data_IF_481851195418
#
_entry.id   IF_481851195418
#
_cell.length_a   1.000
_cell.length_b   1.000
_cell.length_c   1.000
_cell.angle_alpha   90.00
_cell.angle_beta   90.00
_cell.angle_gamma   90.00
#
_symmetry.space_group_name_H-M   'P 1'
#
loop_
_entity.id
_entity.type
_entity.pdbx_description
1 polymer ?
2 non-polymer ?
3 water ?
#
# COMPACT_ATOMS: atom_id res chain seq x y z
N UNK A 2 -13.39 -26.13 23.37
CA UNK A 2 -14.36 -25.18 23.87
C UNK A 2 -15.13 -24.52 22.73
N UNK A 3 -16.20 -23.87 23.11
CA UNK A 3 -17.10 -23.21 22.18
C UNK A 3 -16.45 -22.15 21.32
N UNK A 4 -16.62 -22.24 19.99
CA UNK A 4 -16.05 -21.22 19.10
C UNK A 4 -16.61 -19.86 19.52
N UNK A 5 -15.78 -18.82 19.56
CA UNK A 5 -16.26 -17.52 20.00
C UNK A 5 -15.94 -16.39 19.03
N UNK A 6 -16.64 -15.27 19.18
CA UNK A 6 -16.48 -14.10 18.35
C UNK A 6 -15.15 -13.40 18.63
N UNK A 7 -14.77 -12.50 17.73
CA UNK A 7 -13.52 -11.76 17.93
C UNK A 7 -13.73 -10.75 19.07
N UNK A 8 -12.72 -10.55 19.89
CA UNK A 8 -12.78 -9.56 20.95
C UNK A 8 -11.51 -8.70 20.84
N UNK A 9 -11.68 -7.41 20.60
CA UNK A 9 -10.49 -6.58 20.48
C UNK A 9 -9.72 -6.49 21.81
N UNK A 10 -8.41 -6.38 21.68
CA UNK A 10 -7.53 -6.22 22.82
C UNK A 10 -7.84 -4.88 23.48
N UNK A 11 -7.48 -4.74 24.75
CA UNK A 11 -7.70 -3.44 25.39
C UNK A 11 -6.38 -2.68 25.35
N UNK A 12 -6.45 -1.39 25.05
CA UNK A 12 -5.25 -0.54 25.02
C UNK A 12 -4.96 -0.13 26.46
N UNK A 13 -3.86 -0.59 27.02
CA UNK A 13 -3.56 -0.26 28.42
C UNK A 13 -2.91 1.11 28.59
N UNK A 14 -2.05 1.45 27.65
CA UNK A 14 -1.33 2.70 27.67
C UNK A 14 -0.79 3.05 26.28
N UNK A 15 -0.74 4.35 26.02
CA UNK A 15 -0.23 4.91 24.79
C UNK A 15 0.77 6.01 25.17
N UNK A 16 1.97 5.90 24.64
CA UNK A 16 3.01 6.88 24.92
C UNK A 16 3.81 7.24 23.68
N UNK A 17 4.05 8.54 23.50
CA UNK A 17 4.87 9.01 22.37
C UNK A 17 6.31 8.65 22.73
N UNK A 18 7.00 7.92 21.87
CA UNK A 18 8.35 7.49 22.23
C UNK A 18 9.42 7.99 21.30
N UNK A 19 9.03 8.73 20.27
CA UNK A 19 9.98 9.27 19.30
C UNK A 19 9.25 10.22 18.35
N UNK A 20 9.86 11.38 18.11
CA UNK A 20 9.22 12.36 17.24
C UNK A 20 10.23 13.10 16.39
N UNK A 21 10.00 13.08 15.08
CA UNK A 21 10.84 13.79 14.13
C UNK A 21 10.00 14.96 13.62
N UNK A 22 10.43 15.65 12.59
CA UNK A 22 9.65 16.77 12.07
C UNK A 22 8.38 16.31 11.40
N UNK A 23 8.39 15.12 10.80
CA UNK A 23 7.21 14.60 10.11
C UNK A 23 6.63 13.34 10.72
N UNK A 24 7.33 12.71 11.66
CA UNK A 24 6.85 11.48 12.27
C UNK A 24 6.73 11.49 13.79
N UNK A 25 5.66 10.86 14.28
CA UNK A 25 5.49 10.74 15.72
C UNK A 25 5.13 9.29 16.04
N UNK A 26 6.10 8.56 16.57
CA UNK A 26 5.93 7.17 16.91
C UNK A 26 5.51 6.95 18.35
N UNK A 27 4.46 6.14 18.50
CA UNK A 27 3.87 5.78 19.74
C UNK A 27 4.09 4.31 20.13
N UNK A 28 4.22 4.11 21.43
CA UNK A 28 4.37 2.76 21.98
C UNK A 28 2.98 2.45 22.57
N UNK A 29 2.40 1.33 22.22
CA UNK A 29 1.06 0.98 22.71
C UNK A 29 1.08 -0.31 23.53
N UNK A 30 0.69 -0.22 24.80
CA UNK A 30 0.62 -1.43 25.62
C UNK A 30 -0.76 -2.06 25.38
N UNK A 31 -0.77 -3.33 25.03
CA UNK A 31 -2.01 -4.02 24.75
C UNK A 31 -2.21 -5.29 25.57
N UNK A 32 -3.48 -5.60 25.80
CA UNK A 32 -3.85 -6.81 26.49
C UNK A 32 -4.89 -7.52 25.60
N UNK A 33 -4.46 -8.61 25.00
CA UNK A 33 -5.38 -9.36 24.14
C UNK A 33 -6.43 -10.09 24.97
N UNK A 34 -7.48 -10.58 24.33
CA UNK A 34 -8.56 -11.30 24.92
C UNK A 34 -8.18 -12.52 25.77
N UNK A 35 -7.11 -13.18 25.41
CA UNK A 35 -6.57 -14.34 26.08
C UNK A 35 -5.60 -13.95 27.19
N UNK A 36 -5.53 -12.67 27.54
CA UNK A 36 -4.71 -12.15 28.60
C UNK A 36 -3.27 -11.89 28.26
N UNK A 37 -2.85 -12.17 27.04
CA UNK A 37 -1.48 -11.96 26.58
C UNK A 37 -1.21 -10.47 26.44
N UNK A 38 -0.10 -10.01 27.00
CA UNK A 38 0.28 -8.61 26.94
C UNK A 38 1.48 -8.44 26.01
N UNK A 39 1.44 -7.37 25.25
CA UNK A 39 2.50 -7.06 24.29
C UNK A 39 2.53 -5.54 24.11
N UNK A 40 3.70 -5.04 23.74
CA UNK A 40 3.92 -3.61 23.50
C UNK A 40 4.18 -3.44 22.00
N UNK A 41 3.29 -2.74 21.32
CA UNK A 41 3.44 -2.51 19.89
C UNK A 41 3.85 -1.07 19.62
N UNK A 42 4.37 -0.84 18.42
CA UNK A 42 4.75 0.52 18.05
C UNK A 42 3.97 0.89 16.78
N UNK A 43 3.58 2.15 16.66
CA UNK A 43 2.84 2.63 15.52
C UNK A 43 3.05 4.14 15.36
N UNK A 44 2.60 4.59 14.20
CA UNK A 44 2.66 6.03 13.92
C UNK A 44 1.42 6.66 14.54
N UNK A 45 1.56 7.81 15.17
CA UNK A 45 0.42 8.45 15.80
C UNK A 45 -0.77 8.50 14.84
N UNK A 46 -1.91 8.03 15.32
CA UNK A 46 -3.14 8.01 14.56
C UNK A 46 -3.57 9.42 14.17
N UNK A 47 -3.98 9.56 12.92
CA UNK A 47 -4.45 10.83 12.41
C UNK A 47 -5.70 10.61 11.58
N UNK A 48 -6.48 11.67 11.42
CA UNK A 48 -7.70 11.57 10.61
C UNK A 48 -7.47 12.31 9.30
N UNK A 49 -6.24 12.79 9.10
CA UNK A 49 -5.89 13.49 7.86
C UNK A 49 -5.82 12.45 6.74
N UNK A 50 -6.65 12.59 5.71
CA UNK A 50 -6.64 11.63 4.62
C UNK A 50 -5.95 12.16 3.37
N UNK A 51 -5.62 11.20 2.50
CA UNK A 51 -4.97 11.47 1.25
C UNK A 51 -5.92 11.24 0.09
N UNK A 52 -5.52 11.79 -1.06
CA UNK A 52 -6.27 11.67 -2.29
C UNK A 52 -5.31 11.36 -3.44
N UNK A 53 -5.73 10.47 -4.32
CA UNK A 53 -4.90 10.11 -5.49
C UNK A 53 -5.82 10.34 -6.70
N UNK A 54 -5.31 11.06 -7.69
CA UNK A 54 -6.12 11.39 -8.86
C UNK A 54 -5.64 10.73 -10.13
N UNK A 55 -6.58 10.16 -10.85
CA UNK A 55 -6.36 9.48 -12.10
C UNK A 55 -7.08 10.24 -13.22
N UNK A 56 -6.37 11.13 -13.87
CA UNK A 56 -6.87 11.93 -14.96
C UNK A 56 -6.87 11.18 -16.29
N UNK A 57 -7.98 11.27 -16.99
CA UNK A 57 -8.15 10.65 -18.31
C UNK A 57 -8.50 11.75 -19.30
N UNK A 58 -7.74 11.91 -20.37
CA UNK A 58 -7.99 12.89 -21.41
C UNK A 58 -7.67 12.27 -22.77
N UNK A 59 -8.56 12.40 -23.75
CA UNK A 59 -8.35 11.84 -25.08
C UNK A 59 -7.84 10.41 -25.04
N UNK A 60 -8.55 9.53 -24.36
CA UNK A 60 -8.20 8.13 -24.23
C UNK A 60 -6.83 7.82 -23.68
N UNK A 61 -6.25 8.71 -22.89
CA UNK A 61 -4.97 8.49 -22.27
C UNK A 61 -5.07 8.82 -20.76
N UNK A 62 -4.26 8.11 -20.01
CA UNK A 62 -4.11 8.37 -18.58
C UNK A 62 -3.05 9.49 -18.52
N UNK A 63 -3.08 10.33 -17.53
CA UNK A 63 -2.05 11.35 -17.36
C UNK A 63 -1.25 10.90 -16.10
N UNK A 64 -0.01 10.48 -16.29
CA UNK A 64 0.81 10.04 -15.16
C UNK A 64 1.85 11.13 -14.88
N UNK A 65 2.51 11.07 -13.73
CA UNK A 65 3.56 12.02 -13.43
C UNK A 65 4.81 11.29 -12.91
N UNK A 66 5.97 11.93 -13.05
CA UNK A 66 7.23 11.40 -12.57
C UNK A 66 7.58 12.24 -11.34
N UNK A 67 7.89 11.60 -10.22
CA UNK A 67 8.12 12.33 -8.97
C UNK A 67 9.19 11.66 -8.13
N UNK A 68 10.10 12.49 -7.61
CA UNK A 68 11.18 11.96 -6.81
C UNK A 68 10.66 11.40 -5.49
N UNK A 69 11.25 10.28 -5.08
CA UNK A 69 10.92 9.59 -3.84
C UNK A 69 12.23 9.35 -3.08
N UNK A 70 12.42 10.04 -1.96
CA UNK A 70 13.65 9.93 -1.19
C UNK A 70 13.84 8.59 -0.52
N UNK A 71 12.76 7.84 -0.26
CA UNK A 71 12.86 6.54 0.38
C UNK A 71 13.67 5.58 -0.46
N UNK A 72 13.48 5.59 -1.79
CA UNK A 72 14.23 4.74 -2.70
C UNK A 72 15.26 5.53 -3.50
N UNK A 73 15.26 6.85 -3.35
CA UNK A 73 16.16 7.70 -4.12
C UNK A 73 16.03 7.43 -5.62
N UNK A 74 14.81 7.58 -6.11
CA UNK A 74 14.56 7.36 -7.54
C UNK A 74 13.29 8.12 -7.91
N UNK A 75 12.99 8.12 -9.19
CA UNK A 75 11.79 8.78 -9.68
C UNK A 75 10.69 7.75 -9.85
N UNK A 76 9.52 8.01 -9.25
CA UNK A 76 8.46 7.01 -9.48
C UNK A 76 7.61 7.50 -10.66
N UNK A 77 6.92 6.60 -11.31
CA UNK A 77 6.03 6.89 -12.41
C UNK A 77 4.63 6.52 -11.84
N UNK A 78 3.69 7.45 -11.83
CA UNK A 78 2.40 7.07 -11.27
C UNK A 78 1.37 8.20 -11.26
N UNK A 79 0.37 8.02 -10.43
CA UNK A 79 -0.73 8.96 -10.30
C UNK A 79 -0.42 10.05 -9.27
N UNK A 80 -0.92 11.22 -9.58
CA UNK A 80 -0.77 12.39 -8.71
C UNK A 80 -1.45 12.12 -7.38
N UNK A 81 -0.81 12.45 -6.27
CA UNK A 81 -1.28 12.20 -4.94
C UNK A 81 -1.04 13.40 -4.04
N UNK A 82 -1.88 13.57 -3.03
CA UNK A 82 -1.71 14.68 -2.09
C UNK A 82 -2.62 14.44 -0.87
N UNK A 83 -2.63 15.41 0.03
CA UNK A 83 -3.43 15.35 1.22
C UNK A 83 -4.72 16.17 1.08
N UNK A 84 -5.76 15.69 1.77
CA UNK A 84 -7.02 16.43 1.78
C UNK A 84 -6.91 17.47 2.90
N UNK A 85 -7.05 18.75 2.62
CA UNK A 85 -6.93 19.74 3.70
C UNK A 85 -8.22 19.71 4.53
N UNK A 86 -8.12 19.94 5.83
CA UNK A 86 -9.28 19.96 6.72
C UNK A 86 -10.38 20.85 6.15
N UNK A 87 -11.60 20.36 6.11
CA UNK A 87 -12.71 21.13 5.56
C UNK A 87 -13.01 20.82 4.10
N UNK A 88 -12.07 20.21 3.38
CA UNK A 88 -12.24 19.89 1.97
C UNK A 88 -12.88 18.52 1.76
N UNK A 89 -13.73 18.42 0.74
CA UNK A 89 -14.28 17.10 0.41
C UNK A 89 -13.25 16.40 -0.50
N UNK A 90 -13.44 15.13 -0.85
CA UNK A 90 -12.49 14.47 -1.73
C UNK A 90 -12.46 15.11 -3.12
N UNK A 91 -13.59 15.57 -3.62
CA UNK A 91 -13.65 16.17 -4.95
C UNK A 91 -12.83 17.46 -4.97
N UNK A 92 -12.97 18.25 -3.92
CA UNK A 92 -12.29 19.52 -3.79
C UNK A 92 -10.79 19.33 -3.69
N UNK A 93 -10.36 18.39 -2.86
CA UNK A 93 -8.92 18.14 -2.73
C UNK A 93 -8.38 17.64 -4.07
N UNK A 94 -9.14 16.74 -4.72
CA UNK A 94 -8.68 16.19 -5.99
C UNK A 94 -8.50 17.30 -7.03
N UNK A 95 -9.51 18.16 -7.16
CA UNK A 95 -9.45 19.26 -8.13
C UNK A 95 -8.27 20.18 -7.85
N UNK A 96 -8.07 20.56 -6.59
CA UNK A 96 -6.97 21.43 -6.19
C UNK A 96 -5.63 20.76 -6.49
N UNK A 97 -5.46 19.49 -6.10
CA UNK A 97 -4.21 18.79 -6.35
C UNK A 97 -3.93 18.69 -7.85
N UNK A 98 -4.93 18.40 -8.67
CA UNK A 98 -4.67 18.31 -10.11
C UNK A 98 -4.12 19.67 -10.61
N UNK A 99 -4.80 20.76 -10.25
CA UNK A 99 -4.44 22.10 -10.67
C UNK A 99 -3.00 22.43 -10.27
N UNK A 100 -2.64 22.10 -9.03
CA UNK A 100 -1.32 22.33 -8.52
C UNK A 100 -0.25 21.44 -9.18
N UNK A 101 -0.58 20.18 -9.48
CA UNK A 101 0.46 19.31 -10.03
C UNK A 101 0.54 19.20 -11.52
N UNK A 102 -0.59 19.32 -12.20
CA UNK A 102 -0.60 19.12 -13.64
C UNK A 102 -1.16 20.26 -14.43
N UNK A 103 -1.61 21.35 -13.80
CA UNK A 103 -2.14 22.48 -14.52
C UNK A 103 -3.53 22.33 -15.10
N UNK A 104 -4.35 21.41 -14.61
CA UNK A 104 -5.70 21.26 -15.11
C UNK A 104 -6.66 21.10 -13.91
N UNK A 105 -7.90 21.48 -14.14
CA UNK A 105 -8.98 21.27 -13.17
C UNK A 105 -9.84 20.21 -13.88
N UNK A 106 -10.86 19.64 -13.26
CA UNK A 106 -11.66 18.66 -13.99
C UNK A 106 -13.14 18.94 -13.75
N UNK A 107 -13.99 18.86 -14.76
CA UNK A 107 -15.42 19.10 -14.51
C UNK A 107 -16.10 17.81 -14.06
N UNK A 108 -15.42 16.67 -14.24
CA UNK A 108 -16.05 15.40 -13.87
C UNK A 108 -15.15 14.57 -12.99
N UNK A 109 -15.41 14.61 -11.69
CA UNK A 109 -14.63 13.89 -10.70
C UNK A 109 -15.42 12.77 -10.06
N UNK A 110 -14.86 11.53 -10.08
CA UNK A 110 -15.59 10.42 -9.49
C UNK A 110 -14.76 9.68 -8.45
N UNK A 111 -15.39 9.59 -7.28
CA UNK A 111 -14.77 8.93 -6.11
C UNK A 111 -15.07 7.44 -6.22
N UNK A 112 -14.00 6.68 -6.46
CA UNK A 112 -14.07 5.25 -6.71
C UNK A 112 -13.82 4.34 -5.56
N UNK A 113 -12.88 4.72 -4.67
CA UNK A 113 -12.58 3.80 -3.58
C UNK A 113 -11.75 4.49 -2.52
N UNK A 114 -11.88 3.94 -1.31
CA UNK A 114 -11.08 4.46 -0.18
C UNK A 114 -10.23 3.30 0.32
N UNK A 115 -8.93 3.51 0.46
CA UNK A 115 -8.08 2.40 0.90
C UNK A 115 -7.21 2.74 2.09
N UNK A 116 -6.95 1.73 2.91
CA UNK A 116 -6.01 1.88 4.03
C UNK A 116 -4.66 1.35 3.53
N UNK A 117 -3.55 1.65 4.18
CA UNK A 117 -2.24 1.14 3.77
C UNK A 117 -1.47 0.68 5.02
N UNK A 118 -1.20 -0.61 5.15
CA UNK A 118 -0.49 -1.15 6.30
C UNK A 118 -1.03 -0.59 7.62
N UNK A 119 -2.28 -0.93 7.95
CA UNK A 119 -2.94 -0.51 9.16
C UNK A 119 -2.35 -1.03 10.44
N UNK A 120 -1.38 -1.95 10.39
CA UNK A 120 -0.73 -2.45 11.60
C UNK A 120 0.12 -1.35 12.22
N UNK A 121 0.69 -0.48 11.40
CA UNK A 121 1.53 0.61 11.82
C UNK A 121 1.00 2.00 11.51
N UNK A 122 0.15 2.15 10.49
CA UNK A 122 -0.36 3.46 10.11
C UNK A 122 -1.89 3.44 10.01
N UNK A 123 -2.53 4.57 10.23
CA UNK A 123 -3.99 4.62 10.13
C UNK A 123 -4.44 5.46 8.94
N UNK A 124 -3.54 5.86 8.06
CA UNK A 124 -3.90 6.70 6.93
C UNK A 124 -4.76 6.04 5.85
N UNK A 125 -5.65 6.81 5.25
CA UNK A 125 -6.53 6.38 4.20
C UNK A 125 -6.20 7.13 2.90
N UNK A 126 -6.43 6.43 1.80
CA UNK A 126 -6.21 7.01 0.48
C UNK A 126 -7.48 6.96 -0.34
N UNK A 127 -7.93 8.11 -0.81
CA UNK A 127 -9.14 8.17 -1.63
C UNK A 127 -8.76 8.25 -3.10
N UNK A 128 -9.25 7.31 -3.89
CA UNK A 128 -8.97 7.27 -5.33
C UNK A 128 -10.04 7.98 -6.13
N UNK A 129 -9.66 9.00 -6.88
CA UNK A 129 -10.63 9.76 -7.67
C UNK A 129 -10.27 9.76 -9.16
N UNK A 130 -11.25 9.62 -10.04
CA UNK A 130 -10.98 9.68 -11.48
C UNK A 130 -11.41 11.07 -11.98
N UNK A 131 -10.56 11.74 -12.72
CA UNK A 131 -10.79 13.06 -13.26
C UNK A 131 -10.93 13.07 -14.78
N UNK A 132 -12.04 13.56 -15.27
CA UNK A 132 -12.30 13.69 -16.70
C UNK A 132 -12.84 15.09 -17.00
N UNK A 133 -12.91 15.41 -18.28
CA UNK A 133 -13.38 16.70 -18.77
C UNK A 133 -12.55 17.80 -18.13
N UNK A 134 -11.26 17.77 -18.46
CA UNK A 134 -10.29 18.70 -17.93
C UNK A 134 -10.25 20.05 -18.65
N UNK A 135 -9.78 21.05 -17.94
CA UNK A 135 -9.65 22.40 -18.48
C UNK A 135 -8.39 23.00 -17.82
N UNK A 136 -7.65 23.82 -18.56
CA UNK A 136 -6.46 24.45 -18.07
C UNK A 136 -6.72 25.39 -16.90
N UNK A 137 -5.96 25.24 -15.83
CA UNK A 137 -6.05 26.07 -14.65
C UNK A 137 -4.92 25.61 -13.71
N UNK A 138 -4.08 26.56 -13.36
CA UNK A 138 -2.91 26.27 -12.55
C UNK A 138 -2.96 26.91 -11.18
N UNK A 139 -2.41 26.20 -10.21
CA UNK A 139 -2.34 26.64 -8.82
C UNK A 139 -0.90 26.34 -8.34
N UNK A 140 -0.42 27.10 -7.38
CA UNK A 140 0.90 26.95 -6.82
C UNK A 140 0.97 25.81 -5.82
N UNK A 141 1.80 24.82 -6.13
CA UNK A 141 1.94 23.67 -5.21
C UNK A 141 3.22 23.85 -4.41
N UNK A 142 3.61 22.82 -3.66
CA UNK A 142 4.82 22.88 -2.85
C UNK A 142 5.97 22.04 -3.40
N UNK A 143 5.83 21.51 -4.60
CA UNK A 143 6.88 20.71 -5.18
C UNK A 143 8.14 21.54 -5.46
N UNK A 144 9.30 20.96 -5.18
CA UNK A 144 10.57 21.61 -5.38
C UNK A 144 10.95 21.65 -6.85
N UNK A 145 10.40 20.73 -7.64
CA UNK A 145 10.72 20.72 -9.07
C UNK A 145 9.49 20.31 -9.85
N UNK A 146 9.41 20.69 -11.10
CA UNK A 146 8.28 20.34 -11.94
C UNK A 146 8.08 18.84 -12.04
N UNK A 147 6.84 18.40 -12.19
CA UNK A 147 6.51 16.99 -12.33
C UNK A 147 6.24 16.65 -13.78
N UNK A 148 7.18 16.00 -14.45
CA UNK A 148 7.01 15.65 -15.86
C UNK A 148 5.77 14.78 -16.01
N UNK A 149 4.97 15.06 -17.01
CA UNK A 149 3.75 14.34 -17.33
C UNK A 149 3.99 13.27 -18.37
N UNK A 150 3.28 12.15 -18.23
CA UNK A 150 3.38 11.05 -19.18
C UNK A 150 1.97 10.63 -19.62
N UNK A 151 1.69 10.74 -20.91
CA UNK A 151 0.39 10.32 -21.45
C UNK A 151 0.48 8.81 -21.77
N UNK A 152 -0.42 8.05 -21.21
CA UNK A 152 -0.43 6.60 -21.36
C UNK A 152 -1.81 6.13 -21.85
N UNK A 153 -1.82 5.48 -23.00
CA UNK A 153 -3.05 5.03 -23.60
C UNK A 153 -3.81 4.04 -22.75
N UNK A 154 -5.13 4.26 -22.64
CA UNK A 154 -5.99 3.37 -21.88
C UNK A 154 -5.95 1.95 -22.42
N UNK A 155 -5.92 1.86 -23.75
CA UNK A 155 -5.88 0.59 -24.47
C UNK A 155 -4.67 -0.25 -24.07
N UNK A 156 -3.62 0.34 -23.54
CA UNK A 156 -2.43 -0.39 -23.09
C UNK A 156 -2.12 -0.08 -21.63
N UNK A 157 -3.12 0.30 -20.87
CA UNK A 157 -3.01 0.63 -19.47
C UNK A 157 -2.23 -0.42 -18.64
N UNK A 158 -2.61 -1.69 -18.82
CA UNK A 158 -1.98 -2.79 -18.12
C UNK A 158 -0.51 -2.90 -18.39
N UNK A 159 0.06 -2.31 -19.45
CA UNK A 159 1.51 -2.40 -19.66
C UNK A 159 2.25 -1.68 -18.52
N UNK A 160 1.61 -0.78 -17.76
CA UNK A 160 2.27 -0.08 -16.67
C UNK A 160 2.87 -1.03 -15.62
N UNK A 161 2.33 -2.25 -15.52
CA UNK A 161 2.78 -3.29 -14.62
C UNK A 161 4.13 -3.87 -15.00
N UNK A 162 4.68 -3.49 -16.15
CA UNK A 162 6.00 -3.95 -16.57
C UNK A 162 7.04 -2.90 -16.21
N UNK A 163 6.58 -1.78 -15.64
CA UNK A 163 7.54 -0.74 -15.23
C UNK A 163 7.70 -0.75 -13.71
N UNK A 164 8.85 -1.17 -13.21
CA UNK A 164 9.12 -1.18 -11.78
C UNK A 164 8.93 0.16 -11.10
N UNK A 165 9.10 1.29 -11.80
CA UNK A 165 8.90 2.61 -11.24
C UNK A 165 7.45 2.92 -10.90
N UNK A 166 6.53 2.20 -11.51
CA UNK A 166 5.12 2.32 -11.29
C UNK A 166 4.60 1.30 -10.28
N UNK A 167 5.25 0.13 -10.18
CA UNK A 167 4.75 -0.94 -9.32
C UNK A 167 4.76 -0.72 -7.83
N UNK A 168 3.87 0.14 -7.36
CA UNK A 168 3.66 0.53 -5.98
C UNK A 168 2.22 0.16 -5.64
N UNK A 169 1.96 -0.40 -4.47
CA UNK A 169 0.64 -0.88 -4.11
C UNK A 169 -0.53 0.04 -4.35
N UNK A 170 -0.42 1.32 -4.08
CA UNK A 170 -1.53 2.26 -4.30
C UNK A 170 -1.73 2.52 -5.78
N UNK A 171 -0.62 2.62 -6.54
CA UNK A 171 -0.71 2.80 -7.99
C UNK A 171 -1.38 1.59 -8.63
N UNK A 172 -0.92 0.41 -8.25
CA UNK A 172 -1.47 -0.83 -8.85
C UNK A 172 -2.94 -1.02 -8.50
N UNK A 173 -3.30 -0.80 -7.23
CA UNK A 173 -4.69 -0.88 -6.82
C UNK A 173 -5.55 0.07 -7.66
N UNK A 174 -5.09 1.32 -7.78
CA UNK A 174 -5.80 2.32 -8.54
C UNK A 174 -5.98 1.91 -10.01
N UNK A 175 -4.91 1.45 -10.62
CA UNK A 175 -4.91 1.02 -12.01
C UNK A 175 -6.01 0.00 -12.28
N UNK A 176 -6.06 -1.06 -11.49
CA UNK A 176 -7.06 -2.11 -11.61
C UNK A 176 -8.46 -1.61 -11.26
N UNK A 177 -8.62 -0.71 -10.29
CA UNK A 177 -9.94 -0.20 -9.94
C UNK A 177 -10.51 0.68 -11.04
N UNK A 178 -9.67 1.50 -11.68
CA UNK A 178 -10.12 2.35 -12.78
C UNK A 178 -10.51 1.52 -14.00
N UNK A 179 -9.70 0.49 -14.28
CA UNK A 179 -10.01 -0.41 -15.40
C UNK A 179 -11.35 -1.09 -15.18
N UNK A 180 -11.63 -1.55 -13.94
CA UNK A 180 -12.91 -2.17 -13.66
C UNK A 180 -14.05 -1.16 -13.93
N UNK A 181 -13.84 0.04 -13.40
CA UNK A 181 -14.84 1.10 -13.59
C UNK A 181 -15.05 1.42 -15.07
N UNK A 182 -13.98 1.49 -15.84
CA UNK A 182 -14.03 1.75 -17.28
C UNK A 182 -14.85 0.67 -18.00
N UNK A 183 -14.76 -0.57 -17.54
CA UNK A 183 -15.52 -1.70 -18.08
C UNK A 183 -17.02 -1.47 -17.90
N UNK A 184 -17.40 -1.00 -16.73
CA UNK A 184 -18.79 -0.72 -16.41
C UNK A 184 -19.49 0.00 -17.56
N UNK A 185 -18.91 1.10 -18.00
CA UNK A 185 -19.43 1.90 -19.09
C UNK A 185 -18.88 1.47 -20.45
N UNK A 186 -18.06 0.44 -20.47
CA UNK A 186 -17.45 -0.12 -21.64
C UNK A 186 -16.59 0.85 -22.44
N UNK A 187 -15.78 1.66 -21.75
CA UNK A 187 -14.94 2.64 -22.44
C UNK A 187 -13.50 2.62 -21.96
N UNK B 4 12.42 20.66 -23.02
CA UNK B 4 12.41 19.37 -22.33
C UNK B 4 13.84 18.90 -22.02
N UNK B 5 14.08 18.58 -20.75
CA UNK B 5 15.38 18.11 -20.30
C UNK B 5 15.22 16.78 -19.56
N UNK B 6 16.30 16.01 -19.50
CA UNK B 6 16.29 14.70 -18.84
C UNK B 6 16.16 14.80 -17.33
N UNK B 7 15.84 13.68 -16.69
CA UNK B 7 15.68 13.62 -15.25
C UNK B 7 17.06 13.50 -14.57
N UNK B 8 17.37 14.40 -13.67
CA UNK B 8 18.61 14.36 -12.93
C UNK B 8 18.22 14.30 -11.43
N UNK B 9 18.51 13.18 -10.81
CA UNK B 9 18.19 13.02 -9.41
C UNK B 9 18.88 14.13 -8.59
N UNK B 10 18.17 14.59 -7.57
CA UNK B 10 18.73 15.59 -6.67
C UNK B 10 19.98 14.99 -6.02
N UNK B 11 20.89 15.87 -5.58
CA UNK B 11 22.06 15.29 -4.94
C UNK B 11 21.81 15.29 -3.44
N UNK B 12 22.23 14.21 -2.79
CA UNK B 12 22.06 14.10 -1.34
C UNK B 12 23.26 14.76 -0.65
N UNK B 13 23.04 15.88 0.01
CA UNK B 13 24.11 16.61 0.66
C UNK B 13 24.42 16.08 2.05
N UNK B 14 23.39 15.58 2.74
CA UNK B 14 23.59 15.07 4.08
C UNK B 14 22.47 14.14 4.54
N UNK B 15 22.86 13.13 5.31
CA UNK B 15 21.92 12.17 5.86
C UNK B 15 22.13 12.11 7.38
N UNK B 16 21.04 12.20 8.14
CA UNK B 16 21.23 12.17 9.59
C UNK B 16 20.10 11.49 10.32
N UNK B 17 20.45 10.63 11.29
CA UNK B 17 19.39 9.99 12.08
C UNK B 17 18.83 11.08 13.00
N UNK B 18 17.52 11.20 13.01
CA UNK B 18 16.87 12.28 13.78
C UNK B 18 15.87 11.79 14.78
N UNK B 19 15.61 10.50 14.81
CA UNK B 19 14.68 9.88 15.74
C UNK B 19 14.70 8.36 15.62
N UNK B 20 14.69 7.69 16.77
CA UNK B 20 14.70 6.24 16.78
C UNK B 20 13.83 5.66 17.87
N UNK B 21 13.07 4.63 17.47
CA UNK B 21 12.18 3.89 18.35
C UNK B 21 12.59 2.42 18.23
N UNK B 22 11.95 1.53 18.96
CA UNK B 22 12.33 0.11 18.85
C UNK B 22 12.26 -0.37 17.42
N UNK B 23 11.18 -0.08 16.71
CA UNK B 23 11.00 -0.53 15.35
C UNK B 23 11.18 0.52 14.27
N UNK B 24 11.42 1.78 14.61
CA UNK B 24 11.55 2.82 13.59
C UNK B 24 12.79 3.68 13.75
N UNK B 25 13.44 3.98 12.62
CA UNK B 25 14.59 4.86 12.61
C UNK B 25 14.41 5.85 11.46
N UNK B 26 14.06 7.09 11.83
CA UNK B 26 13.83 8.15 10.86
C UNK B 26 15.05 9.01 10.60
N UNK B 27 15.30 9.20 9.31
CA UNK B 27 16.40 9.98 8.79
C UNK B 27 15.94 11.29 8.13
N UNK B 28 16.76 12.31 8.29
CA UNK B 28 16.55 13.62 7.71
C UNK B 28 17.53 13.69 6.54
N UNK B 29 17.06 14.03 5.36
CA UNK B 29 17.90 14.04 4.17
C UNK B 29 17.91 15.43 3.51
N UNK B 30 19.10 16.01 3.41
CA UNK B 30 19.33 17.29 2.78
C UNK B 30 19.49 17.08 1.28
N UNK B 31 18.59 17.68 0.51
CA UNK B 31 18.63 17.51 -0.93
C UNK B 31 18.83 18.82 -1.68
N UNK B 32 19.47 18.67 -2.84
CA UNK B 32 19.67 19.76 -3.76
C UNK B 32 19.16 19.23 -5.12
N UNK B 33 18.02 19.75 -5.55
CA UNK B 33 17.44 19.32 -6.82
C UNK B 33 18.27 19.87 -7.96
N UNK B 34 18.09 19.37 -9.18
CA UNK B 34 18.87 19.85 -10.30
C UNK B 34 18.60 21.30 -10.66
N UNK B 35 17.51 21.91 -10.23
CA UNK B 35 17.20 23.30 -10.48
C UNK B 35 17.74 24.20 -9.39
N UNK B 36 18.54 23.66 -8.47
CA UNK B 36 19.10 24.45 -7.39
C UNK B 36 18.25 24.49 -6.12
N UNK B 37 16.99 24.10 -6.16
CA UNK B 37 16.15 24.15 -4.94
C UNK B 37 16.64 23.19 -3.86
N UNK B 38 16.66 23.63 -2.61
CA UNK B 38 17.12 22.81 -1.51
C UNK B 38 15.99 22.47 -0.56
N UNK B 39 15.93 21.22 -0.13
CA UNK B 39 14.91 20.76 0.78
C UNK B 39 15.48 19.72 1.77
N UNK B 40 14.78 19.63 2.89
CA UNK B 40 15.13 18.65 3.91
C UNK B 40 13.96 17.65 4.00
N UNK B 41 14.16 16.47 3.46
CA UNK B 41 13.09 15.47 3.51
C UNK B 41 13.35 14.52 4.69
N UNK B 42 12.30 13.84 5.10
CA UNK B 42 12.41 12.86 6.18
C UNK B 42 11.97 11.50 5.65
N UNK B 43 12.70 10.45 6.01
CA UNK B 43 12.33 9.12 5.55
C UNK B 43 12.70 8.09 6.63
N UNK B 44 12.27 6.87 6.35
CA UNK B 44 12.54 5.71 7.20
C UNK B 44 13.87 5.15 6.75
N UNK B 45 14.81 4.87 7.64
CA UNK B 45 16.10 4.35 7.16
C UNK B 45 15.91 3.24 6.11
N UNK B 46 16.56 3.42 4.97
CA UNK B 46 16.48 2.44 3.89
C UNK B 46 16.87 1.05 4.40
N UNK B 47 16.11 0.05 3.97
CA UNK B 47 16.39 -1.33 4.36
C UNK B 47 16.40 -2.22 3.12
N UNK B 48 17.07 -3.37 3.22
CA UNK B 48 17.12 -4.33 2.13
C UNK B 48 16.20 -5.52 2.48
N UNK B 49 15.64 -5.49 3.68
CA UNK B 49 14.75 -6.56 4.14
C UNK B 49 13.42 -6.48 3.38
N UNK B 50 12.93 -7.65 2.94
CA UNK B 50 11.70 -7.71 2.17
C UNK B 50 10.60 -8.48 2.85
N UNK B 51 9.37 -8.21 2.39
CA UNK B 51 8.22 -8.90 2.95
C UNK B 51 7.65 -9.86 1.91
N UNK B 52 6.82 -10.79 2.38
CA UNK B 52 6.16 -11.75 1.50
C UNK B 52 4.69 -11.80 1.95
N UNK B 53 3.80 -12.00 1.02
CA UNK B 53 2.39 -12.14 1.25
C UNK B 53 1.93 -13.37 0.44
N UNK B 54 1.20 -14.22 1.13
CA UNK B 54 0.75 -15.47 0.56
C UNK B 54 -0.75 -15.55 0.36
N UNK B 55 -1.11 -16.03 -0.82
CA UNK B 55 -2.47 -16.21 -1.27
C UNK B 55 -2.71 -17.70 -1.52
N UNK B 56 -3.16 -18.39 -0.49
CA UNK B 56 -3.44 -19.82 -0.54
C UNK B 56 -4.79 -20.11 -1.18
N UNK B 57 -4.82 -21.09 -2.06
CA UNK B 57 -6.00 -21.53 -2.77
C UNK B 57 -6.18 -23.04 -2.56
N UNK B 58 -7.31 -23.46 -2.04
CA UNK B 58 -7.67 -24.82 -1.75
C UNK B 58 -9.14 -25.02 -2.18
N UNK B 59 -9.45 -26.12 -2.82
CA UNK B 59 -10.83 -26.40 -3.24
C UNK B 59 -11.59 -25.18 -3.75
N UNK B 60 -11.03 -24.45 -4.71
CA UNK B 60 -11.69 -23.30 -5.28
C UNK B 60 -11.99 -22.15 -4.32
N UNK B 61 -11.28 -22.05 -3.23
CA UNK B 61 -11.46 -21.04 -2.22
C UNK B 61 -10.10 -20.44 -1.81
N UNK B 62 -10.14 -19.15 -1.52
CA UNK B 62 -9.03 -18.38 -1.00
C UNK B 62 -9.04 -18.63 0.53
N UNK B 63 -7.89 -18.67 1.14
CA UNK B 63 -7.84 -18.81 2.60
C UNK B 63 -7.35 -17.44 3.10
N UNK B 64 -8.21 -16.76 3.83
CA UNK B 64 -7.88 -15.45 4.38
C UNK B 64 -7.77 -15.58 5.90
N UNK B 65 -7.17 -14.57 6.53
CA UNK B 65 -7.06 -14.57 7.98
C UNK B 65 -7.50 -13.20 8.53
N UNK B 66 -7.93 -13.23 9.77
CA UNK B 66 -8.34 -12.03 10.50
C UNK B 66 -7.19 -11.73 11.45
N UNK B 67 -6.66 -10.52 11.44
CA UNK B 67 -5.52 -10.20 12.30
C UNK B 67 -5.64 -8.80 12.85
N UNK B 68 -5.27 -8.61 14.11
CA UNK B 68 -5.39 -7.30 14.72
C UNK B 68 -4.33 -6.34 14.18
N UNK B 69 -4.76 -5.11 13.95
CA UNK B 69 -3.89 -4.04 13.47
C UNK B 69 -3.98 -2.87 14.46
N UNK B 70 -2.92 -2.58 15.22
CA UNK B 70 -2.99 -1.50 16.20
C UNK B 70 -3.07 -0.12 15.60
N UNK B 71 -2.63 0.06 14.35
CA UNK B 71 -2.69 1.40 13.74
C UNK B 71 -4.13 1.87 13.60
N UNK B 72 -5.04 0.99 13.21
CA UNK B 72 -6.44 1.39 13.08
C UNK B 72 -7.25 0.84 14.24
N UNK B 73 -6.62 0.06 15.11
CA UNK B 73 -7.27 -0.57 16.25
C UNK B 73 -8.47 -1.38 15.81
N UNK B 74 -8.25 -2.24 14.81
CA UNK B 74 -9.33 -3.07 14.31
C UNK B 74 -8.74 -4.35 13.74
N UNK B 75 -9.64 -5.24 13.35
CA UNK B 75 -9.26 -6.52 12.77
C UNK B 75 -9.31 -6.43 11.26
N UNK B 76 -8.17 -6.73 10.63
CA UNK B 76 -8.14 -6.73 9.17
C UNK B 76 -8.67 -8.11 8.69
N UNK B 77 -9.11 -8.15 7.45
CA UNK B 77 -9.49 -9.40 6.80
C UNK B 77 -8.55 -9.43 5.58
N UNK B 78 -7.74 -10.46 5.42
CA UNK B 78 -6.82 -10.43 4.28
C UNK B 78 -5.82 -11.55 4.19
N UNK B 79 -4.77 -11.30 3.40
CA UNK B 79 -3.76 -12.32 3.17
C UNK B 79 -2.66 -12.34 4.22
N UNK B 80 -2.21 -13.55 4.50
CA UNK B 80 -1.14 -13.80 5.44
C UNK B 80 0.09 -13.07 4.90
N UNK B 81 0.78 -12.32 5.76
CA UNK B 81 1.94 -11.53 5.42
C UNK B 81 3.05 -11.74 6.47
N UNK B 82 4.29 -11.63 6.03
CA UNK B 82 5.42 -11.80 6.96
C UNK B 82 6.69 -11.29 6.28
N UNK B 83 7.79 -11.36 6.98
CA UNK B 83 9.10 -10.94 6.54
C UNK B 83 9.92 -12.09 6.00
N UNK B 84 10.71 -11.81 4.96
CA UNK B 84 11.60 -12.84 4.43
C UNK B 84 12.87 -12.86 5.29
N UNK B 85 13.21 -13.99 5.89
CA UNK B 85 14.41 -14.08 6.69
C UNK B 85 15.65 -14.11 5.79
N UNK B 86 16.72 -13.46 6.20
CA UNK B 86 17.96 -13.43 5.43
C UNK B 86 18.36 -14.81 4.99
N UNK B 87 18.69 -14.95 3.71
CA UNK B 87 19.06 -16.24 3.15
C UNK B 87 17.88 -17.01 2.60
N UNK B 88 16.64 -16.63 2.90
CA UNK B 88 15.49 -17.36 2.39
C UNK B 88 15.06 -16.89 1.02
N UNK B 89 14.61 -17.80 0.16
CA UNK B 89 14.08 -17.34 -1.13
C UNK B 89 12.63 -16.90 -0.86
N UNK B 90 11.92 -16.34 -1.85
CA UNK B 90 10.55 -15.92 -1.62
C UNK B 90 9.67 -17.16 -1.38
N UNK B 91 10.01 -18.23 -2.11
CA UNK B 91 9.26 -19.47 -1.98
C UNK B 91 9.41 -20.02 -0.56
N UNK B 92 10.64 -20.03 -0.06
CA UNK B 92 10.90 -20.56 1.28
C UNK B 92 10.23 -19.70 2.34
N UNK B 93 10.26 -18.37 2.18
CA UNK B 93 9.61 -17.50 3.15
C UNK B 93 8.09 -17.71 3.14
N UNK B 94 7.51 -17.83 1.95
CA UNK B 94 6.09 -18.04 1.80
C UNK B 94 5.65 -19.37 2.44
N UNK B 95 6.44 -20.41 2.23
CA UNK B 95 6.09 -21.71 2.81
C UNK B 95 6.17 -21.66 4.33
N UNK B 96 7.22 -21.11 4.91
CA UNK B 96 7.36 -20.98 6.34
C UNK B 96 6.23 -20.14 6.96
N UNK B 97 5.93 -18.96 6.41
CA UNK B 97 4.86 -18.12 6.94
C UNK B 97 3.50 -18.81 6.87
N UNK B 98 3.23 -19.55 5.78
CA UNK B 98 1.97 -20.26 5.66
C UNK B 98 1.82 -21.20 6.87
N UNK B 99 2.88 -21.96 7.11
CA UNK B 99 2.95 -22.91 8.19
C UNK B 99 2.75 -22.26 9.55
N UNK B 100 3.41 -21.13 9.79
CA UNK B 100 3.28 -20.46 11.06
C UNK B 100 1.87 -19.86 11.24
N UNK B 101 1.31 -19.32 10.17
CA UNK B 101 0.03 -18.64 10.28
C UNK B 101 -1.23 -19.45 10.04
N UNK B 102 -1.22 -20.36 9.09
CA UNK B 102 -2.45 -21.12 8.79
C UNK B 102 -2.27 -22.59 9.06
N UNK B 103 -1.06 -23.03 9.40
CA UNK B 103 -0.88 -24.45 9.66
C UNK B 103 -0.85 -25.32 8.43
N UNK B 104 -0.40 -24.78 7.29
CA UNK B 104 -0.28 -25.55 6.07
C UNK B 104 1.04 -25.19 5.34
N UNK B 105 1.54 -26.18 4.61
CA UNK B 105 2.74 -25.97 3.74
C UNK B 105 2.11 -26.06 2.35
N UNK B 106 2.83 -25.76 1.29
CA UNK B 106 2.24 -25.86 -0.07
C UNK B 106 3.24 -26.52 -1.00
N UNK B 107 2.81 -27.41 -1.88
CA UNK B 107 3.77 -28.04 -2.81
C UNK B 107 3.92 -27.18 -4.06
N UNK B 108 2.99 -26.25 -4.29
CA UNK B 108 3.06 -25.44 -5.51
C UNK B 108 2.95 -23.94 -5.22
N UNK B 109 4.08 -23.27 -5.23
CA UNK B 109 4.21 -21.86 -4.93
C UNK B 109 4.63 -21.03 -6.14
N UNK B 110 3.82 -20.01 -6.46
CA UNK B 110 4.18 -19.17 -7.60
C UNK B 110 4.28 -17.70 -7.25
N UNK B 111 5.45 -17.16 -7.62
CA UNK B 111 5.83 -15.77 -7.37
C UNK B 111 5.25 -14.92 -8.50
N UNK B 112 4.28 -14.11 -8.16
CA UNK B 112 3.52 -13.28 -9.07
C UNK B 112 3.96 -11.86 -9.31
N UNK B 113 4.41 -11.17 -8.25
CA UNK B 113 4.79 -9.77 -8.41
C UNK B 113 5.51 -9.23 -7.18
N UNK B 114 6.31 -8.21 -7.42
CA UNK B 114 7.04 -7.53 -6.35
C UNK B 114 6.59 -6.07 -6.35
N UNK B 115 6.14 -5.57 -5.22
CA UNK B 115 5.65 -4.20 -5.14
C UNK B 115 6.35 -3.37 -4.05
N UNK B 116 6.47 -2.08 -4.33
CA UNK B 116 7.03 -1.11 -3.39
C UNK B 116 5.82 -0.59 -2.60
N UNK B 117 6.05 0.11 -1.51
CA UNK B 117 4.95 0.67 -0.72
C UNK B 117 5.35 2.09 -0.30
N UNK B 118 4.73 3.11 -0.84
CA UNK B 118 5.07 4.49 -0.49
C UNK B 118 6.58 4.71 -0.42
N UNK B 119 7.25 4.61 -1.58
CA UNK B 119 8.68 4.82 -1.71
C UNK B 119 9.15 6.21 -1.31
N UNK B 120 8.25 7.18 -1.18
CA UNK B 120 8.60 8.52 -0.74
C UNK B 120 9.20 8.49 0.67
N UNK B 121 8.74 7.57 1.52
CA UNK B 121 9.26 7.49 2.87
C UNK B 121 9.86 6.14 3.22
N UNK B 122 9.45 5.09 2.52
CA UNK B 122 9.94 3.73 2.83
C UNK B 122 10.60 3.11 1.63
N UNK B 123 11.42 2.09 1.81
CA UNK B 123 12.07 1.45 0.67
C UNK B 123 11.76 -0.05 0.64
N UNK B 124 10.90 -0.51 1.53
CA UNK B 124 10.54 -1.92 1.59
C UNK B 124 9.76 -2.46 0.40
N UNK B 125 10.01 -3.72 0.07
CA UNK B 125 9.34 -4.40 -1.03
C UNK B 125 8.41 -5.50 -0.51
N UNK B 126 7.35 -5.78 -1.24
CA UNK B 126 6.39 -6.81 -0.89
C UNK B 126 6.25 -7.80 -2.05
N UNK B 127 6.56 -9.05 -1.79
CA UNK B 127 6.48 -10.11 -2.78
C UNK B 127 5.17 -10.88 -2.62
N UNK B 128 4.43 -11.02 -3.71
CA UNK B 128 3.17 -11.73 -3.71
C UNK B 128 3.34 -13.13 -4.27
N UNK B 129 2.99 -14.12 -3.44
CA UNK B 129 3.10 -15.53 -3.80
C UNK B 129 1.77 -16.25 -3.69
N UNK B 130 1.41 -17.04 -4.72
CA UNK B 130 0.19 -17.83 -4.71
C UNK B 130 0.58 -19.25 -4.25
N UNK B 131 -0.16 -19.82 -3.33
CA UNK B 131 0.11 -21.15 -2.79
C UNK B 131 -1.01 -22.14 -3.10
N UNK B 132 -0.65 -23.29 -3.64
CA UNK B 132 -1.56 -24.34 -4.02
C UNK B 132 -1.03 -25.71 -3.58
N UNK B 133 -1.90 -26.70 -3.63
CA UNK B 133 -1.57 -28.07 -3.23
C UNK B 133 -1.00 -28.10 -1.83
N UNK B 134 -1.85 -27.75 -0.88
CA UNK B 134 -1.52 -27.66 0.53
C UNK B 134 -1.57 -29.00 1.25
N UNK B 135 -0.84 -29.06 2.35
CA UNK B 135 -0.70 -30.19 3.22
C UNK B 135 -0.50 -29.63 4.64
N UNK B 136 -1.04 -30.33 5.61
CA UNK B 136 -0.96 -29.89 6.99
C UNK B 136 0.46 -29.89 7.51
N UNK B 137 0.85 -28.83 8.20
CA UNK B 137 2.17 -28.72 8.79
C UNK B 137 2.24 -27.39 9.55
N UNK B 138 2.46 -27.49 10.86
CA UNK B 138 2.51 -26.32 11.68
C UNK B 138 3.91 -25.93 12.11
N UNK B 139 4.06 -24.63 12.28
CA UNK B 139 5.31 -24.03 12.74
C UNK B 139 4.87 -22.98 13.76
N UNK B 140 5.69 -22.70 14.75
CA UNK B 140 5.34 -21.73 15.76
C UNK B 140 5.74 -20.32 15.34
N UNK B 141 4.76 -19.42 15.34
CA UNK B 141 5.03 -18.03 15.00
C UNK B 141 5.07 -17.25 16.31
N UNK B 142 5.13 -15.93 16.25
CA UNK B 142 5.16 -15.16 17.49
C UNK B 142 3.85 -14.42 17.71
N UNK B 143 2.79 -14.84 17.04
CA UNK B 143 1.49 -14.19 17.19
C UNK B 143 0.97 -14.32 18.61
N UNK B 144 0.46 -13.23 19.16
CA UNK B 144 -0.07 -13.17 20.50
C UNK B 144 -1.42 -13.85 20.65
N UNK B 145 -2.16 -14.01 19.56
CA UNK B 145 -3.48 -14.67 19.62
C UNK B 145 -3.71 -15.36 18.28
N UNK B 146 -4.53 -16.39 18.24
CA UNK B 146 -4.81 -17.12 17.02
C UNK B 146 -5.32 -16.24 15.89
N UNK B 147 -5.11 -16.69 14.66
CA UNK B 147 -5.54 -16.00 13.45
C UNK B 147 -6.71 -16.75 12.80
N UNK B 148 -7.95 -16.36 13.09
CA UNK B 148 -9.10 -17.03 12.51
C UNK B 148 -8.96 -17.05 10.98
N UNK B 149 -9.27 -18.16 10.37
CA UNK B 149 -9.20 -18.35 8.93
C UNK B 149 -10.56 -18.20 8.31
N UNK B 150 -10.62 -17.63 7.11
CA UNK B 150 -11.90 -17.45 6.43
C UNK B 150 -11.76 -17.98 5.01
N UNK B 151 -12.65 -18.86 4.60
CA UNK B 151 -12.61 -19.42 3.24
C UNK B 151 -13.50 -18.60 2.32
N UNK B 152 -12.93 -18.13 1.22
CA UNK B 152 -13.65 -17.27 0.28
C UNK B 152 -13.57 -17.82 -1.12
N UNK B 153 -14.74 -18.14 -1.70
CA UNK B 153 -14.83 -18.70 -3.02
C UNK B 153 -14.17 -17.87 -4.10
N UNK B 154 -13.37 -18.53 -4.96
CA UNK B 154 -12.72 -17.86 -6.06
C UNK B 154 -13.74 -17.22 -7.00
N UNK B 155 -14.87 -17.88 -7.19
CA UNK B 155 -15.93 -17.39 -8.07
C UNK B 155 -16.51 -16.07 -7.62
N UNK B 156 -16.36 -15.69 -6.36
CA UNK B 156 -16.87 -14.44 -5.82
C UNK B 156 -15.76 -13.66 -5.13
N UNK B 157 -14.52 -13.83 -5.60
CA UNK B 157 -13.36 -13.17 -5.00
C UNK B 157 -13.46 -11.66 -5.05
N UNK B 158 -14.01 -11.07 -6.10
CA UNK B 158 -14.12 -9.62 -6.18
C UNK B 158 -15.09 -9.04 -5.17
N UNK B 159 -15.97 -9.81 -4.50
CA UNK B 159 -16.86 -9.28 -3.47
C UNK B 159 -16.08 -8.80 -2.25
N UNK B 160 -14.82 -9.22 -2.11
CA UNK B 160 -13.97 -8.82 -1.00
C UNK B 160 -13.82 -7.30 -0.98
N UNK B 161 -13.94 -6.64 -2.12
CA UNK B 161 -13.86 -5.20 -2.28
C UNK B 161 -15.04 -4.48 -1.61
N UNK B 162 -16.04 -5.23 -1.15
CA UNK B 162 -17.17 -4.70 -0.42
C UNK B 162 -16.93 -4.81 1.09
N UNK B 163 -15.79 -5.39 1.50
CA UNK B 163 -15.53 -5.47 2.95
C UNK B 163 -14.40 -4.49 3.27
N UNK B 164 -14.70 -3.44 4.01
CA UNK B 164 -13.73 -2.43 4.42
C UNK B 164 -12.58 -3.01 5.21
N UNK B 165 -12.76 -4.13 5.92
CA UNK B 165 -11.67 -4.74 6.67
C UNK B 165 -10.60 -5.28 5.72
N UNK B 166 -10.99 -5.56 4.48
CA UNK B 166 -10.11 -6.05 3.45
C UNK B 166 -9.47 -4.95 2.61
N UNK B 167 -10.08 -3.78 2.51
CA UNK B 167 -9.62 -2.74 1.60
C UNK B 167 -8.38 -1.98 1.95
N UNK B 168 -7.23 -2.63 1.81
CA UNK B 168 -5.89 -2.17 2.07
C UNK B 168 -5.09 -2.33 0.78
N UNK B 169 -4.25 -1.39 0.43
CA UNK B 169 -3.57 -1.41 -0.87
C UNK B 169 -2.89 -2.69 -1.27
N UNK B 170 -2.20 -3.38 -0.37
CA UNK B 170 -1.52 -4.63 -0.70
C UNK B 170 -2.51 -5.76 -0.94
N UNK B 171 -3.54 -5.90 -0.08
CA UNK B 171 -4.55 -6.94 -0.31
C UNK B 171 -5.24 -6.72 -1.66
N UNK B 172 -5.61 -5.47 -1.95
CA UNK B 172 -6.33 -5.13 -3.18
C UNK B 172 -5.49 -5.44 -4.42
N UNK B 173 -4.23 -5.04 -4.39
CA UNK B 173 -3.30 -5.31 -5.47
C UNK B 173 -3.16 -6.81 -5.67
N UNK B 174 -2.97 -7.54 -4.56
CA UNK B 174 -2.83 -9.00 -4.69
C UNK B 174 -4.09 -9.65 -5.25
N UNK B 175 -5.27 -9.23 -4.80
CA UNK B 175 -6.51 -9.79 -5.29
C UNK B 175 -6.63 -9.69 -6.81
N UNK B 176 -6.42 -8.49 -7.33
CA UNK B 176 -6.49 -8.22 -8.77
C UNK B 176 -5.38 -8.97 -9.50
N UNK B 177 -4.16 -9.03 -8.96
CA UNK B 177 -3.09 -9.76 -9.64
C UNK B 177 -3.38 -11.26 -9.70
N UNK B 178 -3.92 -11.83 -8.63
CA UNK B 178 -4.25 -13.25 -8.61
C UNK B 178 -5.39 -13.54 -9.58
N UNK B 179 -6.37 -12.63 -9.65
CA UNK B 179 -7.47 -12.83 -10.59
C UNK B 179 -6.91 -12.86 -12.02
N UNK B 180 -6.03 -11.90 -12.36
CA UNK B 180 -5.44 -11.89 -13.70
C UNK B 180 -4.74 -13.21 -14.02
N UNK B 181 -3.95 -13.68 -13.07
CA UNK B 181 -3.22 -14.92 -13.19
C UNK B 181 -4.16 -16.11 -13.32
N UNK B 182 -5.28 -16.12 -12.61
CA UNK B 182 -6.25 -17.21 -12.69
C UNK B 182 -6.86 -17.30 -14.09
N UNK B 183 -7.08 -16.16 -14.71
CA UNK B 183 -7.63 -16.05 -16.04
C UNK B 183 -6.73 -16.80 -17.03
N UNK B 184 -5.43 -16.67 -16.83
CA UNK B 184 -4.39 -17.32 -17.59
C UNK B 184 -4.51 -18.83 -17.58
N UNK B 185 -5.10 -19.42 -16.55
CA UNK B 185 -5.27 -20.87 -16.50
C UNK B 185 -6.75 -21.24 -16.65
N UNK B 186 -7.56 -20.26 -17.04
CA UNK B 186 -8.99 -20.44 -17.24
C UNK B 186 -9.74 -20.78 -15.98
N UNK B 187 -9.27 -20.33 -14.82
CA UNK B 187 -9.89 -20.61 -13.54
C UNK B 187 -10.99 -19.61 -13.21
N UNK B 188 -10.95 -18.45 -13.85
CA UNK B 188 -11.93 -17.39 -13.65
C UNK B 188 -12.38 -17.32 -12.19
#
# INVERSE_FOLDING_TARGET
>A
MSLSKSLQKPTILNVETVARSRLFTVESVDLEFSNGVRRVYERMRPTNREAVMIVPIVDDHLILIREYAVGTESYELGFSKGLIDPGESVYEAANRELKEEVGFGANDLTFLKKLSMAPSYFSSKMNIVVAQDLYPESLEGDEPEPLPQVRWPLAHMMDLLEDPDFNEARNVSALFLVREWLKGQGRVEGGSHHHHHH
>B
MSLSKSLQKPTILNVETVARSRLFTVESVDLEFSNGVRRVYERMRPTNREAVMIVPIVDDHLILIREYAVGTESYELGFSKGLIDPGESVYEAANRELKEEVGFGANDLTFLKKLSMAPSYFSSKMNIVVAQDLYPESLEGDEPEPLPQVRWPLAHMMDLLEDPDFNEARNVSALFLVREWLKGQGRVEGGSHHHHHH
#
